data_IF_637347702334
#
_entry.id   IF_637347702334
#
_cell.length_a   1.000
_cell.length_b   1.000
_cell.length_c   1.000
_cell.angle_alpha   90.00
_cell.angle_beta   90.00
_cell.angle_gamma   90.00
#
_symmetry.space_group_name_H-M   'P 1'
#
loop_
_entity.id
_entity.type
_entity.pdbx_description
1 polymer ?
#
# COMPACT_ATOMS: atom_id res chain seq x y z
N UNK A 1 -13.29 8.79 2.86
CA UNK A 1 -14.04 7.76 2.79
C UNK A 1 -14.37 6.76 1.47
N UNK A 2 -15.05 7.73 1.36
CA UNK A 2 -15.75 6.95 -0.35
C UNK A 2 -14.42 6.67 -1.33
N UNK A 3 -13.25 7.25 -1.50
CA UNK A 3 -12.57 6.86 -2.37
C UNK A 3 -11.79 5.67 -2.19
N UNK A 4 -11.39 5.44 -0.40
CA UNK A 4 -11.34 4.10 -0.42
C UNK A 4 -11.77 2.95 -0.36
N UNK A 5 -13.40 3.36 -0.59
CA UNK A 5 -14.43 1.89 -0.82
C UNK A 5 -14.15 2.10 -2.46
N UNK A 6 -13.82 2.78 -3.17
CA UNK A 6 -13.62 2.68 -4.59
C UNK A 6 -12.49 2.01 -4.93
N UNK A 7 -11.65 2.00 -4.09
CA UNK A 7 -10.38 1.33 -4.84
C UNK A 7 -10.21 -0.04 -4.35
N UNK A 8 -10.90 -0.33 -3.14
CA UNK A 8 -11.01 -1.18 -2.84
C UNK A 8 -11.72 -2.13 -3.56
N UNK A 9 -12.91 -1.19 -4.30
CA UNK A 9 -14.04 -2.45 -5.08
C UNK A 9 -13.00 -2.80 -6.39
N UNK A 10 -12.18 -1.79 -7.16
CA UNK A 10 -11.77 -2.21 -8.30
C UNK A 10 -10.85 -3.36 -8.14
N UNK A 11 -10.26 -3.25 -7.19
CA UNK A 11 -9.25 -4.50 -6.83
C UNK A 11 -10.05 -5.71 -6.84
N UNK A 12 -11.29 -5.84 -5.54
CA UNK A 12 -12.02 -6.95 -5.81
C UNK A 12 -12.53 -7.73 -7.06
N UNK A 13 -13.15 -6.53 -7.64
CA UNK A 13 -13.42 -6.81 -9.51
C UNK A 13 -12.24 -7.44 -9.94
N UNK A 14 -11.15 -7.04 -9.89
CA UNK A 14 -9.74 -7.50 -10.31
C UNK A 14 -9.51 -8.74 -9.89
N UNK A 15 -9.99 -8.89 -8.76
CA UNK A 15 -9.25 -10.55 -8.46
C UNK A 15 -10.55 -11.67 -9.00
N UNK A 16 -11.44 -11.35 -8.55
CA UNK A 16 -12.53 -12.10 -9.30
C UNK A 16 -12.87 -12.28 -10.77
N UNK A 17 -12.11 -11.17 -11.72
CA UNK A 17 -12.21 -11.59 -12.85
C UNK A 17 -10.81 -12.51 -13.49
N UNK A 18 -9.41 -12.78 -12.19
CA UNK A 18 -8.27 -13.51 -12.55
C UNK A 18 -9.07 -14.87 -11.91
N UNK A 19 -9.86 -15.08 -11.10
CA UNK A 19 -10.63 -15.95 -10.26
C UNK A 19 -11.36 -17.36 -11.47
N UNK A 20 -11.86 -16.16 -12.19
CA UNK A 20 -13.11 -16.61 -13.02
C UNK A 20 -12.16 -17.33 -14.37
N UNK A 21 -11.14 -16.30 -14.53
CA UNK A 21 -10.18 -17.11 -16.26
C UNK A 21 -9.71 -18.37 -15.87
N UNK A 22 -9.21 -18.72 -14.78
CA UNK A 22 -9.82 -20.17 -14.36
C UNK A 22 -8.47 -20.90 -15.27
N UNK A 23 -7.63 -20.59 -15.90
CA UNK A 23 -6.38 -20.92 -16.83
C UNK A 23 -4.88 -21.44 -15.97
N UNK A 24 -5.11 -21.36 -14.57
CA UNK A 24 -4.00 -21.73 -13.74
C UNK A 24 -3.03 -20.75 -13.91
N UNK A 25 -2.63 -19.58 -14.24
CA UNK A 25 -2.08 -18.55 -14.21
C UNK A 25 -1.72 -17.96 -12.77
N UNK A 26 -0.71 -18.46 -12.48
CA UNK A 26 -0.36 -17.24 -11.23
C UNK A 26 -0.69 -15.32 -11.68
N UNK A 27 -1.24 -14.80 -11.00
CA UNK A 27 -1.22 -13.32 -11.11
C UNK A 27 -1.19 -12.63 -9.82
N UNK A 28 -0.62 -11.34 -10.28
CA UNK A 28 -0.27 -10.32 -9.13
C UNK A 28 -0.96 -8.87 -9.60
N UNK A 29 -1.94 -8.71 -8.54
CA UNK A 29 -2.02 -6.74 -8.49
C UNK A 29 -1.55 -6.06 -7.83
N UNK A 30 -1.06 -4.85 -7.98
CA UNK A 30 -0.09 -3.93 -7.58
C UNK A 30 -0.91 -3.45 -7.53
N UNK A 31 -1.02 -2.15 -6.16
CA UNK A 31 -1.66 -0.83 -5.69
C UNK A 31 -0.60 0.22 -5.92
N UNK A 32 -0.20 0.57 -5.89
CA UNK A 32 0.28 1.77 -5.80
C UNK A 32 -0.71 3.12 -5.47
N UNK A 33 -0.64 3.53 -4.03
CA UNK A 33 -1.83 4.48 -4.00
C UNK A 33 -0.84 5.47 -2.33
N UNK A 34 -0.91 7.05 -2.13
CA UNK A 34 -0.83 7.64 -1.18
C UNK A 34 -0.96 6.74 0.60
N UNK A 35 0.19 7.46 1.28
CA UNK A 35 0.68 6.02 2.94
C UNK A 35 -0.55 6.69 3.42
N UNK A 36 -1.28 7.25 3.42
CA UNK A 36 -2.71 8.02 3.77
C UNK A 36 -4.13 6.42 3.86
N UNK A 37 -3.73 5.69 2.78
CA UNK A 37 -4.94 5.09 1.94
C UNK A 37 -4.70 3.19 2.63
N UNK A 38 -3.10 3.31 3.62
CA UNK A 38 -2.79 1.74 3.97
C UNK A 38 -3.23 2.15 5.23
N UNK A 39 -2.47 3.51 5.96
CA UNK A 39 -2.34 3.46 7.33
C UNK A 39 -3.38 3.78 8.03
N UNK A 40 -4.56 4.58 7.54
CA UNK A 40 -5.72 5.54 8.22
C UNK A 40 -6.92 4.80 8.21
N UNK A 41 -8.19 5.16 9.58
CA UNK A 41 -9.05 4.66 9.45
C UNK A 41 -9.47 3.14 9.05
N UNK A 42 -10.52 2.76 7.82
CA UNK A 42 -10.32 1.60 7.57
C UNK A 42 -9.90 1.50 6.09
N UNK A 43 -8.52 1.36 5.79
CA UNK A 43 -7.63 1.08 5.04
C UNK A 43 -8.25 0.47 3.57
N UNK A 44 -7.63 0.61 2.44
CA UNK A 44 -7.59 -0.29 1.68
C UNK A 44 -7.60 -1.96 1.58
N UNK A 45 -6.43 -2.52 2.32
CA UNK A 45 -5.72 -4.04 2.03
C UNK A 45 -6.95 -4.33 3.17
N UNK A 46 -7.75 -3.53 4.38
CA UNK A 46 -8.68 -4.45 5.09
C UNK A 46 -10.14 -4.29 4.39
N UNK A 47 -10.62 -3.15 3.67
CA UNK A 47 -11.15 -3.48 2.85
C UNK A 47 -11.67 -4.32 1.75
N UNK A 48 -10.29 -4.70 1.28
CA UNK A 48 -10.16 -5.55 0.10
C UNK A 48 -10.79 -7.27 0.76
N UNK A 49 -9.71 -7.42 1.63
CA UNK A 49 -10.19 -8.59 2.57
C UNK A 49 -11.51 -8.56 3.35
N UNK A 50 -11.94 -8.07 3.44
CA UNK A 50 -13.29 -7.89 4.21
C UNK A 50 -14.28 -8.18 2.99
N UNK A 51 -14.31 -7.73 1.89
CA UNK A 51 -14.92 -7.99 0.69
C UNK A 51 -14.66 -9.71 -0.20
N UNK A 52 -13.34 -9.80 0.27
CA UNK A 52 -13.37 -11.20 -0.13
C UNK A 52 -12.88 -12.03 0.75
N UNK A 53 -14.06 -12.12 2.01
CA UNK A 53 -14.65 -12.48 3.29
C UNK A 53 -13.08 -13.56 3.66
N UNK A 54 -11.94 -12.54 3.74
CA UNK A 54 -10.08 -12.99 4.18
C UNK A 54 -9.97 -14.05 3.33
N UNK A 55 -10.32 -14.51 1.59
CA UNK A 55 -9.80 -15.00 1.16
C UNK A 55 -8.50 -14.63 -0.18
N UNK A 56 -8.34 -13.59 0.69
CA UNK A 56 -6.75 -13.03 -0.13
C UNK A 56 -5.78 -12.86 0.77
N UNK A 57 -4.65 -13.51 -0.24
CA UNK A 57 -3.23 -13.28 0.54
C UNK A 57 -2.49 -11.78 0.12
N UNK A 58 -2.32 -10.72 1.22
CA UNK A 58 -1.96 -9.47 0.38
C UNK A 58 -0.64 -9.48 1.64
N UNK A 59 -0.01 -8.29 0.51
CA UNK A 59 1.28 -7.95 1.44
C UNK A 59 0.99 -6.38 1.37
N UNK A 60 1.75 -5.55 2.32
CA UNK A 60 1.51 -4.18 2.42
C UNK A 60 2.61 -3.51 2.58
N UNK A 61 3.46 -2.67 1.72
CA UNK A 61 4.50 -2.50 1.49
C UNK A 61 4.26 -0.34 2.11
N UNK A 62 5.20 -0.13 2.66
CA UNK A 62 4.65 1.32 3.06
C UNK A 62 5.48 1.91 2.43
N UNK A 63 6.31 2.65 1.83
CA UNK A 63 7.69 3.71 1.00
C UNK A 63 7.51 4.64 1.41
N UNK A 64 8.78 4.93 2.25
CA UNK A 64 9.16 6.52 3.00
C UNK A 64 10.42 6.90 2.56
N UNK A 65 10.67 8.45 2.43
CA UNK A 65 11.73 8.84 2.77
C UNK A 65 12.51 8.50 3.57
N UNK A 66 14.24 8.13 3.87
CA UNK A 66 15.08 7.79 4.92
C UNK A 66 15.87 8.88 5.00
N UNK A 67 16.34 9.74 6.02
CA UNK A 67 17.24 10.74 6.69
C UNK A 67 17.87 9.90 7.86
N UNK A 68 18.80 9.73 8.25
CA UNK A 68 19.67 9.73 9.09
C UNK A 68 19.63 10.07 10.86
N UNK A 69 18.84 11.35 10.68
CA UNK A 69 18.36 11.99 11.37
C UNK A 69 16.86 11.35 12.08
N UNK A 70 16.20 11.09 11.20
CA UNK A 70 15.05 10.62 11.49
C UNK A 70 14.70 9.26 12.19
N UNK A 71 16.03 8.70 12.31
CA UNK A 71 15.96 6.96 12.77
C UNK A 71 15.05 6.58 13.68
N UNK A 72 14.87 7.76 14.58
CA UNK A 72 13.52 7.39 15.34
C UNK A 72 12.03 7.36 15.11
N UNK A 73 11.86 8.19 13.90
CA UNK A 73 10.46 7.68 13.75
C UNK A 73 10.31 6.56 12.55
N UNK A 74 10.77 6.05 12.16
CA UNK A 74 11.53 4.34 11.82
C UNK A 74 11.31 3.31 12.64
N UNK A 75 11.91 3.23 14.00
CA UNK A 75 11.42 2.71 14.96
C UNK A 75 10.30 2.36 15.21
N UNK A 76 9.47 3.95 15.62
CA UNK A 76 8.25 3.85 16.04
C UNK A 76 7.19 3.36 15.04
N UNK A 77 7.15 3.08 13.88
CA UNK A 77 6.69 2.69 12.86
C UNK A 77 7.37 1.03 12.58
N UNK A 78 8.11 0.16 13.64
CA UNK A 78 8.44 -0.93 13.37
C UNK A 78 8.15 -1.26 14.79
N UNK A 79 8.34 -0.34 16.10
CA UNK A 79 7.21 -1.09 17.32
C UNK A 79 5.83 -0.97 16.95
N UNK A 80 5.24 0.10 16.14
CA UNK A 80 3.81 -0.15 16.13
C UNK A 80 3.11 0.01 14.34
N UNK A 81 3.63 -1.55 13.70
CA UNK A 81 3.44 -2.02 12.38
C UNK A 81 2.09 -1.39 11.98
N UNK A 82 2.22 -0.17 11.14
CA UNK A 82 1.09 0.28 9.65
C UNK A 82 1.37 -0.45 8.51
N UNK A 83 1.88 -1.43 8.28
CA UNK A 83 2.46 -2.55 7.26
C UNK A 83 3.17 -3.32 7.00
N UNK A 84 3.36 -4.91 6.28
CA UNK A 84 4.24 -5.72 6.28
C UNK A 84 5.58 -5.41 6.59
N UNK A 85 5.49 -4.30 5.39
CA UNK A 85 6.69 -3.97 5.64
C UNK A 85 7.18 -2.61 5.22
N UNK A 86 8.16 -1.82 5.68
CA UNK A 86 8.83 -0.66 5.53
C UNK A 86 9.82 -0.45 4.07
N UNK A 87 9.55 0.26 3.11
CA UNK A 87 10.64 0.18 2.22
C UNK A 87 11.27 1.89 2.55
N UNK A 88 12.54 1.58 2.82
CA UNK A 88 13.30 3.43 2.96
C UNK A 88 14.28 3.86 1.78
N UNK A 89 13.41 4.57 1.55
CA UNK A 89 14.29 5.35 0.29
C UNK A 89 15.67 6.30 0.89
N UNK A 90 16.65 5.80 0.77
CA UNK A 90 17.44 7.31 0.75
C UNK A 90 17.62 8.41 0.48
N UNK A 91 17.27 9.49 0.76
CA UNK A 91 17.30 10.99 0.43
C UNK A 91 18.18 11.53 -0.76
N UNK A 92 18.27 11.62 -2.11
CA UNK A 92 19.51 12.20 -3.19
C UNK A 92 19.32 13.30 -2.67
N UNK A 93 20.79 13.90 -3.06
CA UNK A 93 21.10 15.45 -3.02
C UNK A 93 19.16 16.15 -3.21
N UNK A 94 18.75 17.28 -2.61
CA UNK A 94 18.19 17.84 -2.86
C UNK A 94 17.96 18.96 -4.45
N UNK A 95 17.00 18.27 -5.62
CA UNK A 95 17.70 19.09 -7.17
C UNK A 95 17.27 20.29 -6.56
N UNK A 96 18.13 21.49 -7.31
CA UNK A 96 18.14 23.25 -6.97
C UNK A 96 17.14 23.34 -8.16
N UNK A 97 16.21 22.19 -9.23
CA UNK A 97 15.32 22.79 -9.81
C UNK A 97 14.16 23.24 -8.88
N UNK A 98 14.23 24.82 -9.15
CA UNK A 98 12.57 24.49 -8.33
C UNK A 98 11.48 24.10 -9.02
N UNK A 99 10.22 23.66 -7.39
CA UNK A 99 9.47 22.73 -7.77
C UNK A 99 8.47 23.81 -8.60
N UNK A 100 7.81 22.30 -10.01
CA UNK A 100 6.99 23.09 -10.75
C UNK A 100 5.56 23.77 -10.06
N UNK A 101 5.58 25.48 -10.20
CA UNK A 101 4.12 25.82 -10.25
C UNK A 101 3.07 25.30 -10.89
#
# INVERSE_FOLDING_TARGET
MVRDEGMAKTLVQRQEEIRRAADGLRRIILSYTGGGHIQYGLPVPKRVARRLSGEVTQTTVYMMSFEPSRAEDVRALLDDPIADYLWLTPMGKANPTKPCK
#
